data_IF_817469264278
#
_entry.id   IF_817469264278
#
_cell.length_a   1.000
_cell.length_b   1.000
_cell.length_c   1.000
_cell.angle_alpha   90.00
_cell.angle_beta   90.00
_cell.angle_gamma   90.00
#
_symmetry.space_group_name_H-M   'P 1'
#
loop_
_entity.id
_entity.type
_entity.pdbx_description
1 polymer ?
#
# COMPACT_ATOMS: atom_id res chain seq x y z
N UNK A 1 -7.27 -2.47 -1.86
CA UNK A 1 -7.41 -0.64 -1.80
C UNK A 1 -7.29 -0.45 -2.92
N UNK A 2 -6.38 -0.60 -3.68
CA UNK A 2 -6.23 -0.19 -5.08
C UNK A 2 -7.40 -0.40 -5.83
N UNK A 3 -8.37 -1.49 -5.81
CA UNK A 3 -9.69 -1.67 -6.31
C UNK A 3 -10.57 -0.73 -6.35
N UNK A 4 -10.89 -0.37 -4.83
CA UNK A 4 -11.72 0.84 -4.44
C UNK A 4 -11.45 2.27 -5.32
N UNK A 5 -9.92 2.53 -5.01
CA UNK A 5 -9.73 3.59 -5.65
C UNK A 5 -9.84 3.90 -7.34
N UNK A 6 -9.40 2.85 -8.09
CA UNK A 6 -8.77 3.50 -9.37
C UNK A 6 -9.20 2.22 -10.46
N UNK A 7 -10.20 1.16 -9.52
CA UNK A 7 -10.93 0.15 -10.44
C UNK A 7 -10.00 -0.73 -10.40
N UNK A 8 -10.54 -2.10 -10.73
CA UNK A 8 -10.09 -3.60 -10.98
C UNK A 8 -8.59 -3.61 -11.59
N UNK A 9 -8.57 -2.93 -12.62
CA UNK A 9 -7.34 -3.56 -13.79
C UNK A 9 -6.33 -2.54 -13.27
N UNK A 10 -6.26 -1.39 -12.66
CA UNK A 10 -5.08 -1.14 -11.65
C UNK A 10 -4.59 -1.93 -10.93
N UNK A 11 -6.03 -2.77 -9.91
CA UNK A 11 -5.55 -2.89 -8.46
C UNK A 11 -4.60 -4.55 -9.29
N UNK A 12 -5.29 -5.16 -10.63
CA UNK A 12 -4.52 -6.39 -10.64
C UNK A 12 -2.73 -6.01 -11.07
N UNK A 13 -2.52 -4.64 -11.80
CA UNK A 13 -1.79 -4.47 -12.42
C UNK A 13 -0.25 -3.93 -11.16
N UNK A 14 -1.14 -3.57 -10.16
CA UNK A 14 -0.19 -2.56 -9.04
C UNK A 14 0.00 -3.60 -7.84
N UNK A 15 -0.67 -4.94 -7.81
CA UNK A 15 -0.13 -6.11 -7.41
C UNK A 15 0.91 -6.70 -7.91
N UNK A 16 0.80 -7.10 -9.04
CA UNK A 16 1.80 -7.42 -9.69
C UNK A 16 3.65 -6.54 -9.73
N UNK A 17 3.11 -4.95 -9.46
CA UNK A 17 4.30 -4.41 -9.46
C UNK A 17 4.88 -3.63 -7.94
N UNK A 18 4.23 -4.26 -7.37
CA UNK A 18 4.45 -3.81 -5.83
C UNK A 18 4.85 -5.19 -5.23
N UNK A 19 6.06 -5.24 -4.43
CA UNK A 19 6.30 -6.13 -3.35
C UNK A 19 5.81 -5.87 -2.39
N UNK A 20 5.12 -6.67 -1.33
CA UNK A 20 4.70 -6.42 0.25
C UNK A 20 6.27 -5.36 0.75
N UNK A 21 7.51 -6.00 0.55
CA UNK A 21 8.56 -5.94 1.52
C UNK A 21 8.63 -3.68 0.98
N UNK A 22 8.78 -3.39 -0.64
CA UNK A 22 8.52 -2.59 -0.80
C UNK A 22 7.73 -1.07 0.25
N UNK A 23 6.73 -1.87 0.02
CA UNK A 23 5.32 -1.30 0.64
C UNK A 23 5.50 -0.33 1.99
N UNK A 24 5.67 -1.51 2.68
CA UNK A 24 6.23 -1.64 4.27
C UNK A 24 7.21 -0.58 4.31
N UNK A 25 8.31 -0.73 3.66
CA UNK A 25 9.87 -0.08 4.10
C UNK A 25 9.36 1.42 3.71
N UNK A 26 8.48 2.08 2.65
CA UNK A 26 7.95 3.42 2.27
C UNK A 26 7.44 3.58 3.67
N UNK A 27 5.85 3.08 4.15
CA UNK A 27 5.15 3.09 5.35
C UNK A 27 6.03 3.54 6.37
N UNK A 28 7.52 2.60 6.56
CA UNK A 28 8.45 2.88 7.48
C UNK A 28 8.90 4.02 7.40
N UNK A 29 10.03 4.54 6.05
CA UNK A 29 10.02 5.61 6.52
C UNK A 29 9.36 6.60 5.74
N UNK A 30 8.10 7.05 5.25
CA UNK A 30 7.40 7.87 5.99
C UNK A 30 6.85 8.45 7.17
N UNK A 31 6.65 7.45 7.90
CA UNK A 31 5.88 7.57 9.14
C UNK A 31 6.55 7.14 10.16
N UNK A 32 7.76 6.30 10.16
CA UNK A 32 8.46 5.99 11.40
C UNK A 32 8.33 4.48 12.06
N UNK A 33 6.69 4.18 11.15
CA UNK A 33 6.26 3.05 12.29
C UNK A 33 6.22 2.20 11.32
N UNK A 34 6.76 0.43 11.72
CA UNK A 34 6.80 -0.79 11.17
C UNK A 34 5.42 -1.33 11.16
N UNK A 35 5.05 -1.62 10.26
CA UNK A 35 3.62 -2.75 9.67
C UNK A 35 4.60 -3.84 9.67
N UNK A 36 3.43 -4.82 10.60
CA UNK A 36 3.87 -6.16 10.06
C UNK A 36 3.35 -6.87 8.84
N UNK A 37 4.55 -7.57 8.27
CA UNK A 37 4.02 -7.94 6.93
C UNK A 37 3.00 -9.18 7.08
N UNK A 38 2.03 -9.13 6.40
CA UNK A 38 0.67 -9.70 5.67
C UNK A 38 1.02 -11.37 5.43
N UNK A 39 2.42 -12.12 6.28
CA UNK A 39 2.04 -13.29 6.14
C UNK A 39 0.97 -14.65 6.54
N UNK A 40 -0.15 -14.53 5.61
CA UNK A 40 -0.89 -15.26 6.10
C UNK A 40 -1.26 -16.18 4.86
N UNK A 41 -1.15 -17.93 4.70
CA UNK A 41 -1.53 -18.87 3.91
C UNK A 41 -1.14 -18.20 2.25
N UNK A 42 0.01 -18.05 1.69
CA UNK A 42 0.39 -18.18 0.33
C UNK A 42 -0.42 -16.78 0.19
N UNK A 43 -0.57 -15.69 0.33
CA UNK A 43 -1.17 -14.78 -0.36
C UNK A 43 -0.56 -13.57 -1.41
N UNK A 44 -0.65 -14.04 -2.77
CA UNK A 44 0.01 -13.34 -3.54
C UNK A 44 0.27 -11.90 -3.90
N UNK A 45 -0.42 -11.58 -2.51
CA UNK A 45 -1.03 -9.69 -2.40
C UNK A 45 -0.29 -9.01 -1.80
N UNK A 46 0.28 -7.53 -1.79
CA UNK A 46 1.05 -6.72 -1.01
C UNK A 46 0.36 -6.39 0.28
N UNK A 47 0.37 -6.59 1.36
CA UNK A 47 -0.61 -6.84 2.65
C UNK A 47 0.50 -6.49 3.57
N UNK A 48 -0.28 -5.81 4.51
CA UNK A 48 0.66 -5.11 5.82
C UNK A 48 -0.33 -5.36 7.16
N UNK A 49 0.07 -5.22 8.58
CA UNK A 49 -1.20 -5.25 9.70
C UNK A 49 -0.57 -4.09 10.34
N UNK A 50 -1.48 -3.26 10.98
CA UNK A 50 -1.04 -2.45 11.96
C UNK A 50 -1.75 -3.45 13.19
N UNK A 51 -1.32 -2.77 14.17
CA UNK A 51 -2.23 -2.92 16.07
C UNK A 51 -2.39 -1.38 15.95
N UNK A 52 -3.90 -1.31 16.17
CA UNK A 52 -5.15 -0.69 16.40
C UNK A 52 -4.83 -0.27 17.85
N UNK A 53 -4.33 -0.67 18.55
CA UNK A 53 -4.41 -0.79 19.93
C UNK A 53 -2.98 0.10 20.75
N UNK A 54 -1.92 0.77 19.66
CA UNK A 54 -0.60 0.80 19.90
C UNK A 54 -0.24 2.46 19.39
N UNK A 55 -1.26 3.00 18.66
CA UNK A 55 -0.53 4.21 17.85
C UNK A 55 -1.71 4.89 18.02
N UNK A 56 -1.38 6.15 18.19
CA UNK A 56 -2.88 7.64 18.34
C UNK A 56 -2.98 7.91 17.31
N UNK A 57 -4.22 8.84 17.14
CA UNK A 57 -5.36 8.42 15.67
C UNK A 57 -4.25 9.18 14.81
N UNK A 58 -3.79 10.52 15.27
CA UNK A 58 -2.57 10.88 14.03
C UNK A 58 -1.74 10.27 13.10
N UNK A 59 -1.11 9.32 14.08
CA UNK A 59 -0.17 8.48 13.19
C UNK A 59 -1.08 7.31 12.11
N UNK A 60 -2.64 6.59 12.57
CA UNK A 60 -3.01 6.26 11.81
C UNK A 60 -3.72 6.78 10.50
N UNK A 61 -3.51 8.51 10.34
CA UNK A 61 -3.86 8.81 9.92
C UNK A 61 -2.47 9.22 8.45
N UNK A 62 -1.05 9.47 9.27
CA UNK A 62 -0.31 9.45 8.55
C UNK A 62 0.29 7.50 7.84
N UNK A 63 0.03 7.11 8.46
CA UNK A 63 -0.02 5.75 7.66
C UNK A 63 -0.69 5.66 6.68
N UNK A 64 -2.32 6.35 6.56
CA UNK A 64 -3.05 6.51 5.32
C UNK A 64 -2.39 6.95 4.34
N UNK A 65 -2.10 8.14 4.81
CA UNK A 65 -1.39 9.39 4.01
C UNK A 65 -0.49 8.85 3.01
N UNK A 66 0.00 7.69 3.57
CA UNK A 66 1.77 7.56 2.91
C UNK A 66 1.24 6.26 1.74
N UNK A 67 0.53 5.42 2.46
CA UNK A 67 -0.37 4.63 1.25
C UNK A 67 -1.03 5.00 0.60
N UNK A 68 -2.06 6.09 0.38
CA UNK A 68 -2.54 7.11 -0.49
C UNK A 68 -1.79 7.56 -1.45
N UNK A 69 -0.76 8.35 -1.32
CA UNK A 69 0.51 8.76 -2.24
C UNK A 69 1.19 7.26 -3.06
N UNK A 70 1.65 6.39 -1.91
CA UNK A 70 2.35 5.25 -2.63
C UNK A 70 1.38 4.80 -4.03
N UNK A 71 -0.19 4.46 -3.76
CA UNK A 71 -1.01 4.15 -4.57
C UNK A 71 -1.36 5.47 -6.01
N UNK A 72 -1.32 6.38 -5.33
CA UNK A 72 -1.85 7.60 -6.49
C UNK A 72 -0.21 7.68 -7.63
N UNK A 73 1.12 7.38 -6.79
CA UNK A 73 2.11 6.61 -7.67
C UNK A 73 2.16 6.05 -8.54
N UNK A 74 2.15 4.71 -7.98
CA UNK A 74 1.12 3.57 -9.06
C UNK A 74 0.42 3.84 -10.05
N UNK A 75 -0.42 4.35 -9.57
CA UNK A 75 -1.49 5.15 -10.55
C UNK A 75 -0.79 5.82 -11.59
N UNK A 76 -0.48 7.02 -11.27
CA UNK A 76 0.58 7.85 -12.47
C UNK A 76 1.38 7.21 -13.40
N UNK A 77 2.28 5.81 -12.80
CA UNK A 77 3.17 5.02 -13.68
C UNK A 77 2.07 4.17 -14.41
N UNK A 78 1.07 3.70 -14.18
CA UNK A 78 0.03 3.00 -14.49
C UNK A 78 -0.33 3.45 -16.14
N UNK A 79 -0.66 4.76 -15.63
CA UNK A 79 -1.59 5.67 -16.93
C UNK A 79 -0.41 6.30 -17.85
N UNK A 80 1.00 6.19 -17.28
CA UNK A 80 1.98 6.62 -18.03
C UNK A 80 2.47 5.67 -19.06
N UNK A 81 1.91 4.29 -18.38
CA UNK A 81 2.39 3.05 -19.53
C UNK A 81 1.14 2.79 -20.32
N UNK A 82 0.09 3.56 -20.88
CA UNK A 82 -0.97 3.86 -21.77
C UNK A 82 -1.68 2.88 -21.23
N UNK A 83 -1.92 2.20 -20.21
CA UNK A 83 -2.85 1.58 -19.47
C UNK A 83 -4.37 2.44 -18.98
N UNK A 84 -4.91 2.45 -19.34
CA UNK A 84 -6.94 2.76 -18.76
C UNK A 84 -8.00 1.91 -18.62
#
# INVERSE_FOLDING_TARGET
MTCRLYGEAFSQWAVQQSSTGDMLFRVADETGIVLLPGRGFGSDRPSGRASLANLNEYEYAAIGRALRRLADELYEQYKALGKE
#
